data_IF_237084931271
#
_entry.id   IF_237084931271
#
_cell.length_a   1.000
_cell.length_b   1.000
_cell.length_c   1.000
_cell.angle_alpha   90.00
_cell.angle_beta   90.00
_cell.angle_gamma   90.00
#
_symmetry.space_group_name_H-M   'P 1'
#
loop_
_entity.id
_entity.type
_entity.pdbx_description
1 polymer ?
#
# COMPACT_ATOMS: atom_id res chain seq x y z
N UNK A 1 58.62 1.15 36.54
CA UNK A 1 57.58 0.29 36.56
C UNK A 1 56.41 0.83 35.83
N UNK A 2 56.66 0.46 34.21
CA UNK A 2 55.78 1.22 33.17
C UNK A 2 54.51 0.74 32.88
N UNK A 3 53.57 0.75 32.98
CA UNK A 3 52.19 0.84 32.65
C UNK A 3 51.52 1.36 31.22
N UNK A 4 51.80 0.07 30.43
CA UNK A 4 51.52 0.65 28.87
C UNK A 4 49.91 0.35 28.86
N UNK A 5 49.24 1.69 28.73
CA UNK A 5 47.93 1.79 28.48
C UNK A 5 47.85 0.95 26.82
N UNK A 6 46.96 0.04 26.29
CA UNK A 6 46.92 -0.58 24.99
C UNK A 6 44.98 0.34 24.83
N UNK A 7 45.56 1.36 24.22
CA UNK A 7 44.25 1.91 23.46
C UNK A 7 44.12 1.31 21.81
N UNK A 8 42.76 -0.09 22.22
CA UNK A 8 42.21 -0.71 21.04
C UNK A 8 41.31 0.49 20.43
N UNK A 9 42.05 0.68 19.15
CA UNK A 9 41.07 1.02 17.88
C UNK A 9 39.68 0.40 17.79
N UNK A 10 38.90 0.24 17.69
CA UNK A 10 37.30 -0.13 17.02
C UNK A 10 37.70 0.28 15.70
N UNK A 11 37.73 -0.73 15.06
CA UNK A 11 38.36 -1.11 13.25
C UNK A 11 36.43 -0.74 12.72
N UNK A 12 36.14 0.35 12.29
CA UNK A 12 34.65 0.88 12.04
C UNK A 12 34.89 0.01 10.33
N UNK A 13 35.40 -0.63 9.68
CA UNK A 13 35.53 -0.82 8.29
C UNK A 13 34.71 -2.18 8.18
N UNK A 14 33.46 -1.60 7.76
CA UNK A 14 32.09 -2.37 7.65
C UNK A 14 30.49 -2.07 7.76
N UNK A 15 30.80 -0.66 7.43
CA UNK A 15 29.46 -0.04 6.84
C UNK A 15 29.59 0.18 5.57
N UNK A 16 28.69 -1.00 4.89
CA UNK A 16 28.02 -0.99 3.43
C UNK A 16 28.21 0.28 2.58
N UNK A 17 28.72 0.04 1.49
CA UNK A 17 29.09 1.29 1.14
C UNK A 17 27.77 2.07 0.47
N UNK A 18 27.73 3.15 0.04
CA UNK A 18 26.27 3.69 -0.07
C UNK A 18 26.75 3.95 -1.60
N UNK A 19 25.26 2.79 -2.15
CA UNK A 19 25.35 2.75 -3.16
C UNK A 19 25.31 4.15 -4.25
N UNK A 20 26.18 5.06 -5.02
CA UNK A 20 26.53 6.40 -5.38
C UNK A 20 25.46 5.74 -6.44
N UNK A 21 24.57 6.57 -6.69
CA UNK A 21 23.30 6.07 -7.34
C UNK A 21 23.82 6.95 -9.11
N UNK A 22 23.83 6.23 -9.94
CA UNK A 22 24.20 6.55 -10.74
C UNK A 22 23.37 8.06 -11.61
N UNK A 23 23.89 8.87 -12.50
CA UNK A 23 23.50 10.31 -12.62
C UNK A 23 22.40 9.93 -13.39
N UNK A 24 22.30 8.85 -14.31
CA UNK A 24 20.92 8.75 -15.36
C UNK A 24 19.46 7.35 -14.68
N UNK A 25 19.60 7.36 -13.31
CA UNK A 25 18.55 6.83 -13.15
C UNK A 25 17.70 8.08 -12.66
N UNK A 26 16.67 8.23 -12.95
CA UNK A 26 15.49 9.13 -12.34
C UNK A 26 14.95 8.47 -11.13
N UNK A 27 14.80 9.39 -10.15
CA UNK A 27 14.48 9.44 -8.63
C UNK A 27 13.08 8.58 -8.77
N UNK A 28 13.26 7.14 -8.14
CA UNK A 28 11.81 6.27 -7.70
C UNK A 28 10.90 7.33 -7.44
N UNK A 29 9.49 7.02 -7.34
CA UNK A 29 8.55 7.80 -7.36
C UNK A 29 8.15 7.12 -5.74
N UNK A 30 7.75 7.99 -4.49
CA UNK A 30 7.65 6.58 -3.33
C UNK A 30 6.62 7.73 -2.89
N UNK A 31 6.17 7.04 -1.78
CA UNK A 31 5.06 7.56 -1.10
C UNK A 31 3.61 7.20 -0.94
N UNK A 32 3.31 5.81 -0.67
CA UNK A 32 2.09 5.54 -0.31
C UNK A 32 1.87 4.23 0.82
N UNK A 33 0.62 4.28 1.46
CA UNK A 33 0.62 3.44 2.55
C UNK A 33 -0.93 3.71 1.91
N UNK A 34 -1.68 2.45 2.03
CA UNK A 34 -3.24 1.98 2.01
C UNK A 34 -2.77 0.90 2.88
N UNK A 35 -3.84 0.93 3.82
CA UNK A 35 -4.43 -0.25 4.80
C UNK A 35 -5.98 -0.33 4.22
N UNK A 36 -6.27 -1.92 4.52
CA UNK A 36 -7.63 -2.26 4.41
C UNK A 36 -7.46 -3.11 5.84
N UNK A 37 -8.96 -3.08 6.63
CA UNK A 37 -9.43 -3.88 7.33
C UNK A 37 -10.82 -4.17 7.14
N UNK A 38 -11.08 -4.85 7.59
CA UNK A 38 -12.28 -6.09 7.24
C UNK A 38 -12.84 -6.61 8.77
N UNK A 39 -13.92 -6.07 9.25
CA UNK A 39 -14.31 -5.71 11.22
C UNK A 39 -15.86 -5.82 11.55
N UNK A 40 -16.49 -6.31 11.81
CA UNK A 40 -17.60 -5.81 12.81
C UNK A 40 -18.94 -5.74 11.68
N UNK A 41 -18.57 -6.04 10.30
CA UNK A 41 -19.86 -5.93 9.21
C UNK A 41 -19.49 -4.76 8.79
N UNK A 42 -18.45 -4.54 8.70
CA UNK A 42 -17.96 -3.38 7.58
C UNK A 42 -16.04 -3.95 7.23
N UNK A 43 -15.73 -3.35 5.80
CA UNK A 43 -14.68 -2.97 5.26
C UNK A 43 -14.69 -1.97 4.76
N UNK A 44 -13.28 -1.33 5.37
CA UNK A 44 -12.82 -0.25 5.05
C UNK A 44 -11.10 -0.15 4.45
N UNK A 45 -11.14 0.70 3.47
CA UNK A 45 -9.88 0.91 3.09
C UNK A 45 -9.47 2.28 2.85
N UNK A 46 -8.23 2.89 3.63
CA UNK A 46 -7.96 4.25 3.80
C UNK A 46 -6.54 3.69 3.44
N UNK A 47 -6.24 5.73 2.73
CA UNK A 47 -4.41 5.90 2.25
C UNK A 47 -4.55 7.34 2.84
N UNK A 48 -2.97 7.60 2.71
CA UNK A 48 -2.31 8.70 3.16
C UNK A 48 -2.26 9.39 1.88
N UNK A 49 -2.14 10.72 1.62
CA UNK A 49 -2.02 12.08 0.37
C UNK A 49 -0.66 12.05 0.24
N UNK A 50 0.69 11.32 0.78
CA UNK A 50 1.73 11.82 0.29
C UNK A 50 2.49 11.32 -1.29
N UNK A 51 2.92 12.34 -1.80
CA UNK A 51 3.17 11.37 -3.02
C UNK A 51 4.97 12.31 -3.12
N UNK A 52 6.00 11.40 -2.76
CA UNK A 52 7.22 11.92 -3.08
C UNK A 52 8.06 11.35 -4.34
N UNK A 53 9.31 12.14 -4.62
CA UNK A 53 10.07 11.89 -5.86
C UNK A 53 11.68 12.07 -5.12
N UNK A 54 12.50 10.70 -5.04
CA UNK A 54 13.55 10.95 -4.57
C UNK A 54 12.95 11.31 -3.15
N UNK A 55 13.28 12.67 -2.40
CA UNK A 55 13.68 13.26 -1.12
C UNK A 55 12.74 14.35 -0.79
N UNK A 56 11.87 14.68 -2.09
CA UNK A 56 11.06 16.08 -1.95
C UNK A 56 9.80 15.39 -2.09
N UNK A 57 8.84 16.08 -0.98
CA UNK A 57 7.01 15.84 -0.78
C UNK A 57 7.15 16.85 -2.03
N UNK A 58 6.30 15.82 -3.16
CA UNK A 58 5.65 17.21 -4.75
C UNK A 58 4.19 16.78 -4.46
N UNK A 59 3.42 16.33 -3.30
CA UNK A 59 2.15 16.47 -3.26
C UNK A 59 1.50 15.30 -2.04
N UNK A 60 1.03 15.98 -1.26
CA UNK A 60 0.23 15.89 0.37
C UNK A 60 -0.90 15.61 0.48
N UNK A 61 -2.03 15.72 -0.68
CA UNK A 61 -3.31 15.39 -0.11
C UNK A 61 -3.79 14.60 -1.81
N UNK A 62 -3.05 13.55 -2.46
CA UNK A 62 -3.20 12.61 -3.20
C UNK A 62 -4.88 11.77 -2.86
N UNK A 63 -5.28 11.49 -3.49
CA UNK A 63 -6.31 10.73 -3.46
C UNK A 63 -5.89 9.11 -4.07
N UNK A 64 -5.63 8.36 -3.13
CA UNK A 64 -5.13 6.89 -3.44
C UNK A 64 -5.73 5.92 -3.00
N UNK A 65 -7.41 6.31 -2.41
CA UNK A 65 -8.69 5.61 -2.48
C UNK A 65 -9.46 6.09 -3.25
N UNK A 66 -10.40 5.07 -3.89
CA UNK A 66 -11.59 5.40 -4.35
C UNK A 66 -12.63 4.52 -4.31
N UNK A 67 -13.97 4.98 -5.09
CA UNK A 67 -14.68 3.67 -5.01
C UNK A 67 -14.91 3.37 -6.32
N UNK A 68 -15.06 2.54 -7.22
CA UNK A 68 -15.18 1.54 -8.14
C UNK A 68 -16.60 0.76 -8.22
N UNK A 69 -16.31 0.51 -9.99
CA UNK A 69 -18.20 -0.33 -10.45
C UNK A 69 -18.94 1.04 -10.00
N UNK A 70 -20.45 0.56 -9.73
CA UNK A 70 -21.49 1.04 -9.52
C UNK A 70 -21.36 1.58 -7.99
N UNK A 71 -20.30 1.78 -6.96
CA UNK A 71 -20.00 2.11 -5.77
C UNK A 71 -20.04 0.76 -5.01
N UNK A 72 -19.59 -0.16 -5.60
CA UNK A 72 -20.12 -1.35 -4.50
C UNK A 72 -18.45 -2.19 -4.24
N UNK A 73 -17.78 -1.84 -5.03
CA UNK A 73 -15.99 -1.87 -4.86
C UNK A 73 -15.59 -0.87 -4.18
N UNK A 74 -14.69 -1.29 -3.05
CA UNK A 74 -13.13 0.45 -2.65
C UNK A 74 -12.06 -0.48 -3.29
N UNK A 75 -11.35 0.46 -3.81
CA UNK A 75 -9.84 0.46 -4.13
C UNK A 75 -8.93 1.49 -3.77
N UNK A 76 -7.35 0.89 -3.16
CA UNK A 76 -6.35 1.27 -2.84
C UNK A 76 -5.27 1.00 -4.09
N UNK A 77 -4.35 2.05 -4.12
CA UNK A 77 -3.37 1.60 -5.08
C UNK A 77 -1.84 2.45 -4.02
N UNK A 78 -1.01 1.06 -4.24
CA UNK A 78 0.34 1.99 -4.38
C UNK A 78 1.29 1.25 -5.48
N UNK A 79 2.13 2.85 -5.85
CA UNK A 79 3.06 2.83 -7.15
C UNK A 79 2.35 4.36 -7.41
N UNK A 80 3.50 4.27 -8.46
CA UNK A 80 3.30 5.66 -9.15
C UNK A 80 2.17 5.68 -9.50
N UNK A 81 1.61 7.57 -10.07
CA UNK A 81 0.20 8.08 -9.87
C UNK A 81 -0.20 7.86 -11.18
N UNK A 82 0.48 7.79 -12.24
CA UNK A 82 -0.13 7.70 -13.81
C UNK A 82 -0.63 5.81 -14.00
N UNK A 83 0.21 4.92 -12.95
CA UNK A 83 0.06 3.74 -12.94
C UNK A 83 -1.08 3.14 -12.52
N UNK A 84 -1.68 4.07 -11.21
CA UNK A 84 -2.91 4.36 -10.65
C UNK A 84 -3.73 3.92 -11.83
N UNK A 85 -4.22 5.31 -12.35
CA UNK A 85 -5.36 5.82 -13.16
C UNK A 85 -5.45 4.12 -13.94
N UNK A 86 -4.27 3.57 -14.86
CA UNK A 86 -4.48 2.82 -15.53
C UNK A 86 -4.97 1.24 -15.25
N UNK A 87 -4.45 1.34 -14.21
CA UNK A 87 -5.01 -0.28 -13.54
C UNK A 87 -6.53 0.26 -12.81
N UNK A 88 -6.94 1.16 -12.31
CA UNK A 88 -8.04 1.18 -12.18
C UNK A 88 -8.79 1.33 -12.99
N UNK A 89 -8.84 1.96 -14.58
CA UNK A 89 -10.04 1.76 -15.23
C UNK A 89 -9.60 0.35 -15.88
N UNK A 90 -8.40 -0.27 -15.94
CA UNK A 90 -8.99 -1.91 -16.21
C UNK A 90 -9.59 -2.05 -15.43
N UNK A 91 -9.43 -2.15 -14.08
CA UNK A 91 -9.89 -2.99 -12.83
C UNK A 91 -11.90 -2.23 -13.73
N UNK A 92 -12.03 -1.48 -13.86
CA UNK A 92 -13.49 -0.93 -13.72
C UNK A 92 -13.94 -1.71 -15.15
N UNK A 93 -13.71 -1.66 -16.04
CA UNK A 93 -13.67 -2.39 -17.10
C UNK A 93 -14.01 -3.65 -17.03
N UNK A 94 -12.84 -4.65 -15.97
CA UNK A 94 -13.51 -5.98 -15.67
C UNK A 94 -14.17 -6.23 -15.00
N UNK A 95 -14.68 -5.33 -13.60
CA UNK A 95 -15.96 -5.01 -13.17
C UNK A 95 -17.62 -5.24 -14.00
N UNK A 96 -17.07 -4.21 -14.99
CA UNK A 96 -18.76 -4.18 -15.83
C UNK A 96 -18.68 -5.16 -16.57
N UNK A 97 -17.58 -6.14 -16.86
CA UNK A 97 -17.21 -7.82 -18.11
C UNK A 97 -18.43 -8.60 -16.09
N UNK A 98 -17.99 -8.53 -15.22
CA UNK A 98 -18.22 -9.77 -14.49
C UNK A 98 -18.67 -8.67 -13.22
N UNK A 99 -19.98 -8.07 -13.52
CA UNK A 99 -20.59 -7.49 -12.42
C UNK A 99 -20.77 -8.37 -11.01
N UNK A 100 -20.90 -7.87 -9.98
CA UNK A 100 -20.47 -8.50 -8.59
C UNK A 100 -19.91 -10.20 -8.42
N UNK A 101 -19.17 -9.97 -9.43
CA UNK A 101 -17.66 -10.95 -9.30
C UNK A 101 -16.41 -10.78 -9.41
N UNK A 102 -15.85 -9.78 -8.05
CA UNK A 102 -14.57 -9.08 -7.69
C UNK A 102 -13.71 -9.88 -7.95
N UNK A 103 -13.51 -10.93 -7.43
CA UNK A 103 -12.79 -12.03 -7.35
C UNK A 103 -12.19 -12.72 -8.56
N UNK A 104 -13.04 -12.59 -9.74
CA UNK A 104 -12.98 -13.07 -11.20
C UNK A 104 -12.45 -11.59 -11.82
N UNK A 105 -12.81 -10.42 -11.48
CA UNK A 105 -12.81 -9.48 -12.41
C UNK A 105 -10.98 -9.27 -11.88
N UNK A 106 -10.86 -9.34 -10.25
CA UNK A 106 -9.37 -9.46 -10.22
C UNK A 106 -8.27 -10.17 -11.11
N UNK A 107 -8.86 -11.28 -10.68
CA UNK A 107 -8.52 -12.51 -11.44
C UNK A 107 -7.55 -12.43 -13.00
N UNK A 108 -8.70 -12.10 -13.67
CA UNK A 108 -8.24 -11.27 -14.89
C UNK A 108 -7.74 -10.14 -15.26
N UNK A 109 -8.31 -9.23 -14.41
CA UNK A 109 -7.02 -7.94 -14.23
C UNK A 109 -5.48 -8.30 -14.11
N UNK A 110 -5.71 -9.37 -13.05
CA UNK A 110 -3.86 -10.16 -12.72
C UNK A 110 -3.20 -10.66 -13.72
N UNK A 111 -4.31 -11.09 -15.34
CA UNK A 111 -3.71 -12.01 -15.90
C UNK A 111 -3.13 -11.14 -17.04
N UNK A 112 -3.99 -9.79 -17.04
CA UNK A 112 -3.65 -8.94 -18.29
C UNK A 112 -2.34 -8.09 -17.54
N UNK A 113 -2.30 -7.34 -16.68
CA UNK A 113 -0.93 -7.47 -15.70
C UNK A 113 -0.21 -7.85 -16.35
N UNK A 114 -0.09 -9.14 -15.74
CA UNK A 114 1.18 -10.22 -15.88
C UNK A 114 1.54 -10.20 -17.23
N UNK A 115 0.40 -10.37 -18.38
CA UNK A 115 0.67 -10.58 -20.05
C UNK A 115 1.05 -9.58 -20.69
N UNK A 116 0.48 -8.21 -20.43
CA UNK A 116 0.65 -6.78 -21.18
C UNK A 116 2.06 -6.09 -21.15
N UNK A 117 2.76 -6.14 -22.31
CA UNK A 117 3.84 -5.58 -22.18
C UNK A 117 4.32 -4.34 -21.65
N UNK A 118 2.97 -3.73 -21.48
CA UNK A 118 3.31 -2.18 -20.33
C UNK A 118 3.01 -2.27 -19.34
N UNK A 119 2.12 -3.12 -18.80
CA UNK A 119 1.57 -2.93 -17.57
C UNK A 119 2.48 -3.94 -16.70
N UNK A 120 3.17 -4.71 -17.01
CA UNK A 120 4.17 -6.01 -16.34
C UNK A 120 5.25 -5.41 -16.07
N UNK A 121 5.71 -3.92 -16.49
CA UNK A 121 6.63 -3.12 -15.79
C UNK A 121 5.94 -1.92 -14.93
N UNK A 122 4.92 -2.06 -14.42
CA UNK A 122 4.82 -1.17 -13.37
C UNK A 122 5.21 -2.07 -11.84
N UNK A 123 5.59 -1.16 -11.27
CA UNK A 123 5.91 -1.98 -10.00
C UNK A 123 4.88 -1.03 -8.71
N UNK A 124 4.01 -1.74 -8.66
CA UNK A 124 2.56 -1.13 -8.15
C UNK A 124 1.81 -2.60 -7.74
N UNK A 125 1.25 -2.22 -6.28
CA UNK A 125 0.24 -2.88 -5.53
C UNK A 125 -0.97 -2.47 -5.32
N UNK A 126 -2.42 -2.97 -5.16
CA UNK A 126 -3.52 -2.59 -5.34
C UNK A 126 -4.24 -3.18 -4.72
N UNK A 127 -5.26 -2.92 -3.85
CA UNK A 127 -6.37 -3.65 -2.78
C UNK A 127 -7.18 -3.27 -3.54
N UNK A 128 -8.35 -3.90 -3.29
CA UNK A 128 -9.78 -3.89 -3.71
C UNK A 128 -10.01 -4.72 -2.55
N UNK A 129 -11.67 -4.09 -2.17
CA UNK A 129 -12.72 -4.58 -1.14
C UNK A 129 -14.08 -5.03 -2.26
N UNK A 130 -15.29 -5.82 -1.66
CA UNK A 130 -16.44 -5.49 -1.83
C UNK A 130 -17.05 -5.97 -0.59
N UNK A 131 -18.59 -6.22 -0.30
CA UNK A 131 -19.17 -7.01 0.72
C UNK A 131 -18.50 -8.20 1.28
N UNK A 132 -18.22 -8.79 -0.05
CA UNK A 132 -17.41 -10.53 0.80
C UNK A 132 -16.34 -10.48 1.02
N UNK A 133 -15.20 -9.83 -0.30
CA UNK A 133 -14.20 -10.40 0.06
C UNK A 133 -12.98 -9.18 0.01
N UNK A 134 -12.15 -9.06 0.38
CA UNK A 134 -10.75 -8.20 -0.08
C UNK A 134 -9.37 -8.75 -1.00
N UNK A 135 -9.07 -8.30 -1.92
CA UNK A 135 -7.86 -8.91 -2.37
C UNK A 135 -6.68 -8.02 -2.73
N UNK A 136 -5.73 -8.35 -2.84
CA UNK A 136 -4.47 -7.72 -3.03
C UNK A 136 -3.93 -8.22 -3.94
N UNK A 137 -3.67 -7.32 -5.06
CA UNK A 137 -3.28 -7.45 -6.61
C UNK A 137 -1.93 -7.25 -6.63
N UNK A 138 -0.90 -8.08 -6.93
CA UNK A 138 0.31 -7.19 -7.51
C UNK A 138 0.90 -7.58 -9.02
N UNK A 139 1.76 -6.58 -9.66
CA UNK A 139 2.15 -6.41 -10.96
C UNK A 139 3.03 -8.12 -11.26
N UNK A 140 3.30 -9.00 -10.48
CA UNK A 140 3.67 -10.53 -10.61
C UNK A 140 2.47 -11.40 -11.15
N UNK A 141 1.17 -10.67 -10.58
CA UNK A 141 -0.12 -11.59 -11.34
C UNK A 141 -0.18 -12.09 -10.41
N UNK A 142 -0.17 -11.76 -8.76
CA UNK A 142 -0.86 -12.47 -7.76
C UNK A 142 -1.60 -11.86 -7.01
N UNK A 143 -3.26 -12.52 -6.52
CA UNK A 143 -4.19 -12.30 -6.53
C UNK A 143 -3.91 -12.91 -5.06
N UNK A 144 -3.92 -12.29 -3.80
CA UNK A 144 -4.21 -12.86 -2.51
C UNK A 144 -5.35 -12.20 -1.70
N UNK A 145 -5.87 -13.24 -0.74
CA UNK A 145 -7.05 -13.07 0.23
C UNK A 145 -6.24 -12.91 1.51
N UNK A 146 -6.15 -11.37 1.59
CA UNK A 146 -5.77 -11.38 3.20
C UNK A 146 -6.14 -12.49 4.61
N UNK A 147 -5.24 -12.79 5.12
CA UNK A 147 -5.73 -13.22 6.55
C UNK A 147 -6.24 -12.60 7.33
N UNK A 148 -6.92 -12.90 8.12
CA UNK A 148 -7.89 -11.91 9.32
C UNK A 148 -8.97 -10.73 8.66
N UNK A 149 -8.97 -10.56 7.35
CA UNK A 149 -9.27 -9.56 6.65
C UNK A 149 -8.34 -8.17 6.63
N UNK A 150 -6.92 -8.23 7.14
CA UNK A 150 -6.29 -6.86 7.35
C UNK A 150 -5.06 -7.03 6.23
N UNK A 151 -4.88 -6.07 5.35
CA UNK A 151 -3.58 -5.83 4.38
C UNK A 151 -3.13 -4.71 4.55
N UNK A 152 -1.94 -4.39 4.63
CA UNK A 152 -1.62 -2.72 4.29
C UNK A 152 -0.53 -2.92 2.89
N UNK A 153 -0.26 -2.22 2.24
CA UNK A 153 0.82 -1.97 0.98
C UNK A 153 1.43 -0.65 0.50
N UNK A 154 2.44 -0.92 0.20
CA UNK A 154 2.98 0.34 0.28
C UNK A 154 4.18 0.86 1.09
N UNK A 155 5.13 2.10 0.64
CA UNK A 155 5.90 2.22 1.73
C UNK A 155 6.03 2.36 3.28
N UNK A 156 4.87 2.52 4.00
CA UNK A 156 4.16 2.59 5.13
C UNK A 156 3.42 1.18 5.03
N UNK A 157 2.69 0.24 4.23
CA UNK A 157 2.17 -0.23 4.76
C UNK A 157 1.92 -1.74 5.83
N UNK A 158 3.48 -1.74 6.22
CA UNK A 158 4.18 -2.94 6.71
C UNK A 158 4.00 -2.64 8.23
N UNK A 159 4.37 -0.93 8.86
CA UNK A 159 3.43 -0.65 10.05
C UNK A 159 2.13 -0.15 10.19
N UNK A 160 1.79 -0.18 9.16
CA UNK A 160 0.17 0.08 9.14
C UNK A 160 -0.75 -1.33 9.71
N UNK A 161 0.20 -2.19 8.41
CA UNK A 161 -0.16 -3.74 9.11
C UNK A 161 -0.36 -4.14 10.53
N UNK A 162 0.65 -3.94 10.97
CA UNK A 162 1.77 -4.25 12.21
C UNK A 162 0.42 -3.77 13.25
N UNK A 163 0.15 -2.12 13.23
CA UNK A 163 -0.60 -1.33 14.31
C UNK A 163 -2.20 -2.24 14.05
N UNK A 164 -2.10 -1.98 13.06
CA UNK A 164 -4.02 -2.75 13.03
C UNK A 164 -4.43 -4.22 13.03
N UNK A 165 -3.30 -5.06 13.10
CA UNK A 165 -3.32 -6.40 13.72
C UNK A 165 -3.35 -6.23 15.05
N UNK A 166 -2.16 -5.91 15.74
CA UNK A 166 -1.98 -5.33 17.35
C UNK A 166 -3.97 -4.72 18.03
N UNK A 167 -4.53 -3.96 16.88
CA UNK A 167 -5.68 -3.49 17.59
C UNK A 167 -6.96 -4.19 17.14
N UNK A 168 -6.65 -5.53 16.24
CA UNK A 168 -8.32 -6.25 15.60
C UNK A 168 -8.78 -6.48 16.92
N UNK A 169 -8.64 -6.65 17.88
CA UNK A 169 -9.21 -7.46 18.82
C UNK A 169 -9.74 -6.36 19.91
N UNK A 170 -9.39 -5.05 19.83
CA UNK A 170 -9.68 -3.98 20.43
C UNK A 170 -11.47 -3.81 20.49
N UNK A 171 -11.79 -2.59 21.23
CA UNK A 171 -13.14 -1.31 20.88
C UNK A 171 -13.15 -0.95 19.85
N UNK A 172 -11.74 -0.56 18.93
CA UNK A 172 -12.43 0.00 18.26
C UNK A 172 -12.59 -0.65 16.92
N UNK A 173 -13.54 0.31 16.09
CA UNK A 173 -14.28 -0.45 14.88
C UNK A 173 -13.31 -0.36 13.76
N UNK A 174 -13.42 -0.80 12.30
CA UNK A 174 -12.99 -0.69 10.77
C UNK A 174 -11.84 0.52 10.94
N UNK A 175 -12.82 2.03 10.82
CA UNK A 175 -12.68 2.77 10.19
C UNK A 175 -11.44 3.30 11.32
N UNK A 176 -11.60 3.27 12.90
CA UNK A 176 -11.13 3.61 14.02
C UNK A 176 -9.77 3.29 14.09
N UNK A 177 -9.97 1.59 13.60
CA UNK A 177 -8.34 0.78 13.53
C UNK A 177 -7.70 1.59 12.17
N UNK A 178 -8.26 1.67 10.78
CA UNK A 178 -7.58 1.78 9.98
C UNK A 178 -7.00 3.50 9.87
N UNK A 179 -7.96 4.60 10.76
CA UNK A 179 -7.15 5.94 11.17
C UNK A 179 -6.37 6.09 12.15
N UNK A 180 -6.38 5.03 13.45
CA UNK A 180 -5.11 4.88 14.09
C UNK A 180 -4.03 4.09 13.65
N UNK A 181 -3.80 3.23 12.77
CA UNK A 181 -2.75 2.66 12.02
C UNK A 181 -2.31 3.48 11.14
N UNK A 182 -2.69 3.81 10.36
CA UNK A 182 -2.16 4.87 9.44
C UNK A 182 -1.66 6.37 10.17
N UNK A 183 -2.45 7.06 11.02
CA UNK A 183 -1.13 7.94 11.85
C UNK A 183 0.00 7.35 12.40
N UNK A 184 0.19 5.88 12.75
CA UNK A 184 1.02 5.45 13.42
C UNK A 184 2.12 5.21 12.26
N UNK A 185 1.44 4.65 11.21
CA UNK A 185 2.65 4.27 10.12
C UNK A 185 2.94 5.62 9.50
N UNK A 186 2.61 7.09 9.76
CA UNK A 186 2.91 8.24 9.65
C UNK A 186 3.60 8.84 10.40
N UNK A 187 3.70 8.27 11.81
CA UNK A 187 5.27 8.64 12.62
C UNK A 187 6.29 8.02 12.68
N UNK A 188 6.26 6.81 11.69
CA UNK A 188 7.40 6.03 11.58
C UNK A 188 8.18 6.18 10.40
N UNK A 189 7.24 6.18 9.03
CA UNK A 189 7.63 6.19 7.60
C UNK A 189 7.65 7.73 7.52
N UNK A 190 8.81 7.96 6.66
CA UNK A 190 8.98 9.16 5.93
C UNK A 190 8.08 9.60 4.91
N UNK A 191 7.73 8.61 4.27
CA UNK A 191 7.53 8.87 2.84
C UNK A 191 5.20 8.49 3.17
N UNK A 192 4.92 8.70 4.61
CA UNK A 192 3.47 8.45 4.75
C UNK A 192 3.15 9.91 5.39
N UNK A 193 1.82 10.42 5.37
CA UNK A 193 1.21 11.45 6.03
C UNK A 193 0.22 11.52 6.94
N UNK A 194 -0.18 12.29 7.41
CA UNK A 194 -1.86 12.58 7.92
C UNK A 194 -3.21 12.45 7.09
N UNK A 195 -2.52 13.19 5.95
CA UNK A 195 -3.99 13.32 4.94
C UNK A 195 -4.29 12.00 4.52
N UNK A 196 -5.50 11.68 5.53
CA UNK A 196 -5.96 10.29 4.68
C UNK A 196 -7.52 10.46 4.33
N UNK A 197 -7.99 9.89 3.58
CA UNK A 197 -8.75 9.24 2.88
C UNK A 197 -9.08 8.14 3.18
N UNK A 198 -10.51 7.42 3.61
CA UNK A 198 -11.29 6.63 4.00
C UNK A 198 -12.11 6.44 2.88
N UNK A 199 -12.21 5.22 2.35
CA UNK A 199 -13.80 4.67 2.06
C UNK A 199 -14.35 3.24 2.73
N UNK A 200 -15.71 2.82 3.02
CA UNK A 200 -15.88 2.07 3.92
C UNK A 200 -16.94 1.54 2.86
N UNK A 201 -17.28 0.22 3.14
CA UNK A 201 -18.75 -0.68 2.58
C UNK A 201 -19.37 -1.33 3.89
N UNK A 202 -20.15 -1.89 3.86
CA UNK A 202 -20.56 -2.61 4.69
C UNK A 202 -20.22 -4.33 4.05
N UNK A 203 -19.68 -4.80 4.85
CA UNK A 203 -19.66 -6.16 4.66
C UNK A 203 -20.19 -7.20 5.85
N UNK A 204 -20.88 -8.20 4.69
CA UNK A 204 -21.23 -9.83 5.88
C UNK A 204 -20.38 -10.22 6.39
#
# INVERSE_FOLDING_TARGET
MVCKRATSYLDVAGLGGFKHMSPNELPAWHGTTILTVRKGGSVVIGGDGQVTIGQTIVKSNAKKVRRLGKGDVIGGFAGATADAFTLFERLEGKLEQYPGQLTRAAVELAKDWRTDRYLRRLEAMMIVADANVSLVLTGTGDVLEPENGVMGIGSGGNYALASARALLDGALDAEGIVRKSLDIAAEICVFTNRNVTVETLKSV
#
